data_IF_841307076027
#
_entry.id   IF_841307076027
#
_cell.length_a   1.000
_cell.length_b   1.000
_cell.length_c   1.000
_cell.angle_alpha   90.00
_cell.angle_beta   90.00
_cell.angle_gamma   90.00
#
_symmetry.space_group_name_H-M   'P 1'
#
loop_
_entity.id
_entity.type
_entity.pdbx_description
1 polymer ?
#
# COMPACT_ATOMS: atom_id res chain seq x y z
N UNK A 1 -15.69 -21.80 -15.41
CA UNK A 1 -14.25 -21.35 -15.84
C UNK A 1 -13.05 -21.21 -14.96
N UNK A 2 -11.74 -21.57 -15.52
CA UNK A 2 -10.97 -21.97 -15.04
C UNK A 2 -9.95 -20.29 -15.20
N UNK A 3 -9.41 -20.18 -13.60
CA UNK A 3 -8.92 -18.79 -13.82
C UNK A 3 -7.61 -18.85 -13.08
N UNK A 4 -6.72 -18.47 -13.65
CA UNK A 4 -5.37 -18.49 -13.00
C UNK A 4 -4.47 -17.51 -12.63
N UNK A 5 -3.67 -17.51 -11.71
CA UNK A 5 -2.79 -17.07 -10.60
C UNK A 5 -2.01 -16.37 -11.38
N UNK A 6 -1.60 -15.05 -11.81
CA UNK A 6 -0.37 -14.58 -12.59
C UNK A 6 0.73 -14.96 -11.60
N UNK A 7 1.92 -14.90 -12.36
CA UNK A 7 3.36 -15.13 -12.05
C UNK A 7 3.69 -14.01 -11.51
N UNK A 8 5.05 -13.78 -10.55
CA UNK A 8 5.10 -12.47 -9.92
C UNK A 8 6.07 -11.24 -11.29
N UNK A 9 7.04 -11.99 -12.45
CA UNK A 9 6.65 -11.64 -13.31
C UNK A 9 6.18 -11.40 -14.35
N UNK A 10 4.42 -11.66 -14.70
CA UNK A 10 3.76 -11.45 -15.13
C UNK A 10 3.22 -10.14 -14.40
N UNK A 11 2.85 -10.09 -13.21
CA UNK A 11 2.45 -9.04 -12.45
C UNK A 11 3.26 -7.73 -12.54
N UNK A 12 4.74 -8.02 -12.36
CA UNK A 12 5.86 -6.67 -13.01
C UNK A 12 5.15 -6.17 -14.21
N UNK A 13 5.40 -6.68 -15.27
CA UNK A 13 4.98 -6.16 -16.32
C UNK A 13 3.63 -5.51 -15.92
N UNK A 14 2.85 -5.90 -16.47
CA UNK A 14 1.09 -5.41 -15.73
C UNK A 14 1.61 -4.25 -14.98
N UNK A 15 1.99 -3.99 -13.97
CA UNK A 15 1.69 -3.12 -12.89
C UNK A 15 2.93 -1.76 -13.69
N UNK A 16 4.18 -2.39 -14.57
CA UNK A 16 4.80 -1.40 -14.55
C UNK A 16 4.00 -0.50 -16.18
N UNK A 17 3.45 -1.30 -17.12
CA UNK A 17 2.43 -1.10 -18.38
C UNK A 17 1.61 0.05 -17.80
N UNK A 18 0.53 -0.38 -16.54
CA UNK A 18 0.03 0.64 -16.17
C UNK A 18 0.03 1.74 -15.67
N UNK A 19 1.37 1.60 -14.87
CA UNK A 19 2.04 2.94 -13.36
C UNK A 19 2.51 3.93 -14.73
N UNK A 20 2.91 3.56 -16.04
CA UNK A 20 3.55 4.30 -17.08
C UNK A 20 2.56 4.86 -17.85
N UNK A 21 1.49 4.46 -17.72
CA UNK A 21 -0.22 5.27 -18.32
C UNK A 21 -0.84 6.22 -17.44
N UNK A 22 -1.03 5.60 -16.26
CA UNK A 22 -1.45 6.06 -15.19
C UNK A 22 -0.50 6.42 -13.69
N UNK A 23 0.11 7.98 -13.61
CA UNK A 23 1.13 8.08 -13.23
C UNK A 23 0.19 7.95 -11.64
N UNK A 24 -1.05 8.21 -11.46
CA UNK A 24 -2.17 8.46 -10.53
C UNK A 24 -3.31 7.42 -10.22
N UNK A 25 -3.29 6.87 -9.46
CA UNK A 25 -4.41 6.02 -9.53
C UNK A 25 -4.99 6.31 -8.05
N UNK A 26 -7.13 6.54 -8.40
CA UNK A 26 -7.52 7.03 -6.85
C UNK A 26 -8.26 6.65 -5.87
N UNK A 27 -7.94 4.74 -6.49
CA UNK A 27 -8.81 4.03 -5.32
C UNK A 27 -8.08 2.46 -5.45
N UNK A 28 -8.20 1.60 -4.56
CA UNK A 28 -7.88 0.13 -4.45
C UNK A 28 -8.61 -0.29 -5.65
N UNK A 29 -9.95 -0.04 -6.05
CA UNK A 29 -10.64 -1.08 -6.72
C UNK A 29 -10.00 -0.48 -8.57
N UNK A 30 -9.67 0.78 -8.76
CA UNK A 30 -9.07 1.32 -9.77
C UNK A 30 -7.51 0.82 -10.29
N UNK A 31 -6.57 0.80 -9.17
CA UNK A 31 -5.77 -0.40 -9.40
C UNK A 31 -5.67 -1.69 -9.43
N UNK A 32 -6.75 -2.36 -9.17
CA UNK A 32 -7.13 -4.17 -9.30
C UNK A 32 -7.85 -4.16 -11.07
N UNK A 33 -8.60 -3.13 -11.21
CA UNK A 33 -9.16 -3.23 -12.74
C UNK A 33 -8.13 -2.75 -13.88
N UNK A 34 -7.12 -1.71 -13.39
CA UNK A 34 -6.30 -1.63 -13.93
C UNK A 34 -5.43 -2.78 -14.68
N UNK A 35 -4.69 -3.31 -13.31
CA UNK A 35 -3.99 -4.31 -13.74
C UNK A 35 -4.43 -5.37 -14.05
N UNK A 36 -5.58 -6.10 -13.74
CA UNK A 36 -6.56 -7.05 -14.46
C UNK A 36 -6.17 -7.16 -15.76
N UNK A 37 -6.89 -6.04 -16.43
CA UNK A 37 -7.15 -5.83 -17.58
C UNK A 37 -5.77 -5.45 -18.21
N UNK A 38 -4.79 -5.53 -17.66
CA UNK A 38 -3.41 -5.52 -18.31
C UNK A 38 -2.98 -6.67 -18.52
N UNK A 39 -3.63 -7.56 -17.44
CA UNK A 39 -2.87 -9.30 -17.28
C UNK A 39 -3.97 -9.93 -18.52
N UNK A 40 -4.95 -9.95 -18.76
CA UNK A 40 -6.13 -10.44 -19.55
C UNK A 40 -5.96 -10.10 -21.12
N UNK A 41 -4.92 -9.35 -21.80
CA UNK A 41 -4.75 -8.86 -22.53
C UNK A 41 -4.47 -9.79 -23.86
N UNK A 42 -3.51 -11.19 -23.18
CA UNK A 42 -3.21 -11.95 -23.73
C UNK A 42 -4.45 -12.92 -24.19
N UNK A 43 -5.77 -13.11 -23.45
CA UNK A 43 -7.13 -13.83 -23.72
C UNK A 43 -7.36 -14.70 -22.81
N UNK A 44 -6.54 -14.60 -21.63
CA UNK A 44 -6.24 -15.42 -20.37
C UNK A 44 -7.24 -14.35 -19.07
N UNK A 45 -8.16 -15.61 -18.25
CA UNK A 45 -8.47 -14.94 -17.12
C UNK A 45 -7.85 -14.70 -16.17
N UNK A 46 -7.34 -14.05 -14.98
CA UNK A 46 -6.82 -14.16 -14.30
C UNK A 46 -7.41 -13.56 -12.84
N UNK A 47 -7.29 -13.95 -11.71
CA UNK A 47 -7.51 -13.64 -10.51
C UNK A 47 -6.66 -13.16 -9.64
N UNK A 48 -6.69 -12.56 -8.86
CA UNK A 48 -5.86 -11.54 -7.90
C UNK A 48 -6.64 -10.77 -7.10
N UNK A 49 -5.67 -10.59 -5.69
CA UNK A 49 -6.97 -9.78 -4.85
C UNK A 49 -5.67 -7.97 -5.12
N UNK A 50 -6.40 -7.42 -4.60
CA UNK A 50 -6.40 -5.65 -4.05
C UNK A 50 -5.05 -5.74 -3.34
N UNK A 51 -4.93 -6.17 -2.19
CA UNK A 51 -4.03 -6.81 -1.33
C UNK A 51 -2.42 -7.19 -1.59
N UNK A 52 -2.63 -8.34 -2.71
CA UNK A 52 -1.78 -8.72 -3.47
C UNK A 52 -0.86 -7.76 -4.37
N UNK A 53 -1.58 -7.16 -4.80
CA UNK A 53 -1.33 -5.86 -5.61
C UNK A 53 -0.50 -4.78 -5.30
N UNK A 54 -1.24 -4.37 -4.29
CA UNK A 54 -0.52 -3.28 -3.29
C UNK A 54 0.71 -4.01 -2.58
N UNK A 55 0.51 -4.86 -1.94
CA UNK A 55 1.81 -5.39 -1.45
C UNK A 55 2.56 -5.49 -2.08
N UNK A 56 2.73 -6.15 -3.06
CA UNK A 56 3.75 -6.72 -4.33
C UNK A 56 4.78 -5.51 -4.81
N UNK A 57 3.46 -4.23 -5.09
CA UNK A 57 3.81 -3.09 -5.63
C UNK A 57 4.78 -1.82 -4.64
N UNK A 58 4.19 -2.17 -3.46
CA UNK A 58 4.89 -1.30 -2.72
C UNK A 58 6.26 -2.10 -2.27
N UNK A 59 6.38 -3.15 -2.06
CA UNK A 59 7.22 -3.80 -1.72
C UNK A 59 8.61 -4.01 -2.84
N UNK A 60 8.01 -3.72 -3.86
CA UNK A 60 9.24 -3.59 -5.12
C UNK A 60 8.92 -2.10 -4.94
N UNK A 61 9.22 -1.42 -4.56
CA UNK A 61 8.98 0.35 -4.56
C UNK A 61 8.24 0.89 -5.66
N UNK A 62 7.40 0.27 -6.54
CA UNK A 62 6.98 1.34 -7.94
C UNK A 62 5.98 2.37 -7.74
N UNK A 63 5.29 2.23 -6.52
CA UNK A 63 4.38 3.04 -6.01
C UNK A 63 4.81 3.54 -4.46
N UNK A 64 4.04 4.99 -4.39
CA UNK A 64 4.15 5.65 -3.15
C UNK A 64 2.22 5.38 -2.97
N UNK A 65 1.63 5.36 -1.74
CA UNK A 65 0.77 5.17 -1.02
C UNK A 65 0.26 7.20 -0.55
N UNK A 66 -0.70 7.81 -0.93
CA UNK A 66 -1.43 8.45 0.06
C UNK A 66 -2.59 8.27 0.65
N UNK A 67 -2.62 8.35 2.21
CA UNK A 67 -3.26 7.76 2.67
C UNK A 67 -4.54 8.99 3.27
N UNK A 68 -5.49 8.63 3.18
CA UNK A 68 -6.59 9.64 3.60
C UNK A 68 -7.11 8.42 5.17
N UNK A 69 -6.90 9.51 5.77
CA UNK A 69 -7.45 8.95 7.58
C UNK A 69 -8.55 8.67 7.80
N UNK A 70 -9.65 8.04 8.65
CA UNK A 70 -10.38 8.23 9.67
C UNK A 70 -10.09 7.90 11.05
N UNK A 71 -10.74 8.60 11.71
CA UNK A 71 -11.29 7.79 13.22
C UNK A 71 -11.62 6.97 13.35
N UNK A 72 -11.06 6.22 14.32
CA UNK A 72 -11.60 5.04 14.10
C UNK A 72 -12.62 4.86 15.73
N UNK A 73 -13.60 3.98 15.92
CA UNK A 73 -13.91 3.67 17.09
C UNK A 73 -13.47 2.92 18.36
N UNK A 74 -12.40 2.23 17.69
CA UNK A 74 -11.69 1.31 18.65
C UNK A 74 -9.87 2.14 18.65
N UNK A 75 -9.53 2.72 19.56
CA UNK A 75 -9.15 3.05 19.97
C UNK A 75 -7.52 2.46 19.66
N UNK A 76 -7.39 0.82 20.02
CA UNK A 76 -6.41 0.20 20.00
C UNK A 76 -5.37 0.85 18.57
N UNK A 77 -4.63 0.68 18.76
CA UNK A 77 -3.09 1.31 17.96
C UNK A 77 -2.94 -0.50 17.49
N UNK A 78 -2.88 -0.78 16.12
CA UNK A 78 -2.33 -2.12 15.88
C UNK A 78 -0.90 -2.24 15.75
N UNK A 79 -0.67 -3.77 15.90
CA UNK A 79 0.81 -3.82 15.91
C UNK A 79 1.74 -4.17 14.19
N UNK A 80 0.66 -4.44 13.40
CA UNK A 80 0.64 -5.01 12.41
C UNK A 80 0.81 -3.92 11.46
N UNK A 81 0.75 -3.21 10.22
CA UNK A 81 0.49 -2.49 9.04
C UNK A 81 -0.59 -3.26 8.36
N UNK A 82 -1.75 -2.61 8.85
CA UNK A 82 -2.88 -2.63 7.57
C UNK A 82 -3.28 -2.57 6.34
N UNK A 83 -1.90 -1.74 5.70
CA UNK A 83 -1.73 -1.46 4.11
C UNK A 83 -1.01 -2.84 3.88
N UNK A 84 0.14 -3.15 4.39
CA UNK A 84 1.10 -3.85 3.50
C UNK A 84 1.48 -4.70 4.51
N UNK A 85 1.22 -5.05 5.72
CA UNK A 85 1.24 -6.35 6.83
C UNK A 85 2.96 -6.56 7.42
N UNK A 86 3.89 -5.35 7.80
CA UNK A 86 4.57 -4.62 7.87
C UNK A 86 4.86 -4.62 9.30
N UNK A 87 5.49 -4.95 10.11
CA UNK A 87 5.95 -4.26 11.62
C UNK A 87 5.66 -2.27 11.60
N UNK A 88 4.83 -2.34 12.90
CA UNK A 88 5.13 -0.51 13.17
C UNK A 88 6.15 -0.28 13.76
N UNK A 89 7.25 0.50 13.50
CA UNK A 89 7.82 1.32 14.39
C UNK A 89 7.31 2.08 15.37
N UNK A 90 7.75 2.12 16.95
CA UNK A 90 6.87 2.57 17.68
C UNK A 90 8.27 4.11 17.81
N UNK A 91 6.74 5.38 17.72
CA UNK A 91 7.56 6.73 17.84
C UNK A 91 7.01 7.37 19.33
N UNK A 92 8.41 7.60 20.19
CA UNK A 92 8.14 7.87 21.63
C UNK A 92 8.95 9.53 21.84
N UNK A 93 8.05 10.10 22.63
CA UNK A 93 8.72 11.47 23.57
C UNK A 93 9.08 10.87 24.78
N UNK A 94 9.90 11.61 25.16
CA UNK A 94 10.19 12.38 26.61
C UNK A 94 9.32 13.09 27.16
N UNK A 95 8.46 12.93 28.23
CA UNK A 95 7.88 13.90 29.30
C UNK A 95 8.88 15.13 29.79
N UNK A 96 8.63 16.22 30.51
CA UNK A 96 9.19 16.81 31.46
C UNK A 96 9.64 16.20 32.51
N UNK A 97 8.36 15.28 33.10
CA UNK A 97 8.91 14.53 34.41
C UNK A 97 10.34 13.43 33.81
N UNK A 98 10.51 13.69 32.76
CA UNK A 98 11.38 12.31 32.44
C UNK A 98 10.84 10.63 32.18
N UNK A 99 9.43 10.95 31.90
CA UNK A 99 8.68 9.51 31.47
C UNK A 99 8.81 9.21 29.86
N UNK A 100 8.50 8.08 29.43
CA UNK A 100 8.57 8.07 28.01
C UNK A 100 7.15 7.48 27.46
N UNK A 101 6.32 8.31 26.37
CA UNK A 101 5.14 7.94 26.18
C UNK A 101 5.23 7.89 24.37
N UNK A 102 4.47 6.57 24.41
CA UNK A 102 3.83 6.39 22.92
C UNK A 102 3.23 7.59 22.05
N UNK A 103 4.03 7.87 21.30
CA UNK A 103 3.26 9.02 20.26
C UNK A 103 2.10 8.27 19.29
N UNK A 104 2.77 7.61 18.32
CA UNK A 104 2.24 6.69 17.02
C UNK A 104 3.08 5.81 17.15
N UNK A 105 2.55 5.41 15.88
CA UNK A 105 3.01 4.12 15.20
C UNK A 105 3.18 4.23 13.78
N UNK A 106 4.40 4.08 13.24
CA UNK A 106 4.89 4.55 11.51
C UNK A 106 5.44 3.42 10.49
N UNK A 107 4.63 2.72 9.51
CA UNK A 107 5.13 2.02 9.00
C UNK A 107 5.85 2.29 8.08
N UNK A 108 7.15 1.86 8.08
CA UNK A 108 8.77 2.38 7.17
C UNK A 108 8.44 1.77 5.45
N UNK A 109 8.11 1.04 5.65
CA UNK A 109 7.61 0.17 4.16
C UNK A 109 6.20 1.51 3.40
N UNK A 110 5.45 1.59 4.23
CA UNK A 110 4.07 2.16 2.77
C UNK A 110 4.11 3.60 3.74
N UNK A 111 4.44 3.62 4.50
CA UNK A 111 4.38 5.54 5.22
C UNK A 111 3.35 5.41 6.16
N UNK A 112 2.03 4.53 6.42
CA UNK A 112 0.97 4.38 6.98
C UNK A 112 1.14 4.99 8.55
N UNK A 113 0.73 5.56 9.00
CA UNK A 113 0.39 6.42 10.09
C UNK A 113 -0.74 6.30 11.02
N UNK A 114 -0.39 5.43 12.24
CA UNK A 114 -1.42 4.59 13.63
C UNK A 114 -1.15 5.90 14.13
N UNK A 115 -2.15 6.74 14.42
CA UNK A 115 -2.29 7.72 15.75
C UNK A 115 -2.69 7.26 17.03
N UNK A 116 -2.26 7.75 18.45
CA UNK A 116 -2.53 7.17 19.76
C UNK A 116 -4.24 7.07 19.72
N UNK A 117 -4.82 7.78 19.05
CA UNK A 117 -6.46 7.91 19.23
C UNK A 117 -7.44 6.82 18.07
N UNK A 118 -6.34 5.74 17.41
CA UNK A 118 -6.82 5.04 16.29
C UNK A 118 -7.63 5.60 15.64
N UNK A 119 -6.40 5.74 13.84
CA UNK A 119 -6.87 5.86 12.54
C UNK A 119 -6.81 4.93 11.86
N UNK A 120 -8.22 4.49 11.23
CA UNK A 120 -7.73 3.45 10.05
C UNK A 120 -8.01 4.21 8.58
N UNK A 121 -6.98 3.64 7.45
CA UNK A 121 -7.43 4.20 6.49
C UNK A 121 -8.52 4.38 5.47
N UNK A 122 -9.21 5.12 5.39
CA UNK A 122 -10.13 5.69 4.23
C UNK A 122 -9.96 5.79 2.72
N UNK A 123 -9.29 6.29 2.22
CA UNK A 123 -8.84 6.21 1.09
C UNK A 123 -7.32 5.86 0.23
N UNK A 124 -7.13 5.25 -0.66
CA UNK A 124 -5.66 5.31 -1.18
C UNK A 124 -5.54 6.26 -2.40
N UNK A 125 -4.55 6.70 -2.32
CA UNK A 125 -4.34 7.19 -3.74
C UNK A 125 -2.69 6.73 -3.88
N UNK A 126 -2.38 6.18 -5.24
CA UNK A 126 -1.57 5.38 -5.57
C UNK A 126 -0.60 6.38 -6.73
N UNK A 127 0.51 6.40 -6.58
CA UNK A 127 1.35 7.61 -7.13
C UNK A 127 2.67 7.04 -7.48
N UNK A 128 2.68 6.91 -9.01
CA UNK A 128 4.05 6.05 -9.30
C UNK A 128 5.37 6.33 -8.87
N UNK A 129 6.91 5.61 -8.57
CA UNK A 129 7.39 6.23 -7.91
C UNK A 129 8.45 6.13 -9.25
N UNK A 130 8.89 7.55 -10.14
CA UNK A 130 10.02 7.34 -10.62
C UNK A 130 10.86 6.26 -10.19
N UNK A 131 11.58 5.32 -10.31
CA UNK A 131 13.14 4.98 -10.15
C UNK A 131 13.93 6.10 -10.43
N UNK A 132 14.53 6.40 -9.20
CA UNK A 132 15.59 7.65 -9.81
C UNK A 132 16.68 7.19 -10.99
N UNK A 133 16.67 7.28 -11.49
CA UNK A 133 17.84 7.07 -12.84
C UNK A 133 18.84 8.00 -11.73
N UNK A 134 19.78 7.32 -10.95
CA UNK A 134 20.85 7.48 -10.67
C UNK A 134 21.80 7.76 -12.03
N UNK A 135 22.09 8.85 -11.91
CA UNK A 135 22.65 9.73 -13.93
C UNK A 135 24.28 9.67 -12.65
#
# INVERSE_FOLDING_TARGET
MSYKRPSNEKLDEALVNVLLRCQTIESQSELVRLVVKELEKDGETYRISGNRIRRYALENKMISIEIEYRESRNKKVPEVCPICGHDLTSIRNSTLDGDTIELMRKCRTCGYVASARGSIPRRYVFVRRTRGISL
#
